data_IF_628671289988
#
_entry.id   IF_628671289988
#
_cell.length_a   1.000
_cell.length_b   1.000
_cell.length_c   1.000
_cell.angle_alpha   90.00
_cell.angle_beta   90.00
_cell.angle_gamma   90.00
#
_symmetry.space_group_name_H-M   'P 1'
#
loop_
_entity.id
_entity.type
_entity.pdbx_description
1 polymer ?
#
# COMPACT_ATOMS: atom_id res chain seq x y z
N UNK A 1 46.23 24.16 44.74
CA UNK A 1 45.56 22.66 44.32
C UNK A 1 44.11 22.17 44.83
N UNK A 2 43.16 22.77 44.07
CA UNK A 2 42.76 21.21 43.72
C UNK A 2 41.58 20.92 44.49
N UNK A 3 40.08 20.41 44.65
CA UNK A 3 38.93 19.98 43.62
C UNK A 3 37.88 20.32 44.60
N UNK A 4 37.05 20.76 44.07
CA UNK A 4 35.60 20.16 43.55
C UNK A 4 34.58 19.20 44.28
N UNK A 5 33.37 19.36 44.05
CA UNK A 5 32.63 19.60 42.69
C UNK A 5 30.90 19.44 43.70
N UNK A 6 29.87 20.61 43.31
CA UNK A 6 28.86 20.35 42.52
C UNK A 6 28.03 18.99 42.45
N UNK A 7 27.00 18.92 42.27
CA UNK A 7 25.96 18.63 42.00
C UNK A 7 24.15 18.77 42.01
N UNK A 8 23.65 20.38 41.18
CA UNK A 8 22.70 20.48 41.69
C UNK A 8 22.23 19.89 40.15
N UNK A 9 21.15 18.67 39.69
CA UNK A 9 20.99 18.26 38.69
C UNK A 9 19.28 18.97 37.96
N UNK A 10 19.66 20.09 37.40
CA UNK A 10 18.85 20.31 36.41
C UNK A 10 18.23 19.67 35.33
N UNK A 11 17.15 18.80 35.47
CA UNK A 11 16.66 18.46 33.99
C UNK A 11 16.23 18.57 33.20
N UNK A 12 17.00 19.36 31.98
CA UNK A 12 16.66 19.41 30.69
C UNK A 12 16.11 18.32 30.20
N UNK A 13 14.76 18.58 29.82
CA UNK A 13 14.50 17.88 28.92
C UNK A 13 14.74 18.31 27.93
N UNK A 14 15.37 17.07 26.60
CA UNK A 14 15.97 17.38 25.50
C UNK A 14 14.56 17.25 24.34
N UNK A 15 14.37 18.44 23.92
CA UNK A 15 14.07 18.59 22.72
C UNK A 15 14.24 17.66 21.43
N UNK A 16 12.83 16.60 20.82
CA UNK A 16 13.47 15.33 19.58
C UNK A 16 13.88 16.76 19.00
N UNK A 17 15.45 16.11 18.39
CA UNK A 17 15.73 17.17 17.35
C UNK A 17 15.14 17.22 16.36
N UNK A 18 14.52 18.09 15.60
CA UNK A 18 13.50 18.74 14.60
C UNK A 18 14.17 18.15 13.21
N UNK A 19 13.78 17.33 13.05
CA UNK A 19 14.18 16.99 11.31
C UNK A 19 13.84 18.03 10.58
N UNK A 20 15.10 17.92 9.39
CA UNK A 20 14.80 19.08 8.74
C UNK A 20 13.49 19.33 7.87
N UNK A 21 12.35 20.29 8.51
CA UNK A 21 11.37 20.60 7.52
C UNK A 21 11.66 21.18 6.20
N UNK A 22 11.18 20.13 4.95
CA UNK A 22 10.95 20.96 3.83
C UNK A 22 10.50 22.18 3.74
N UNK A 23 11.00 23.44 3.14
CA UNK A 23 10.46 24.18 2.99
C UNK A 23 9.39 24.71 2.61
N UNK A 24 8.04 25.23 2.48
CA UNK A 24 6.97 25.38 2.37
C UNK A 24 7.14 25.84 0.83
N UNK A 25 8.31 26.64 0.32
CA UNK A 25 8.04 26.79 -0.66
C UNK A 25 8.30 25.19 -1.76
N UNK A 26 9.27 24.72 -1.38
CA UNK A 26 9.17 22.78 -1.93
C UNK A 26 7.78 22.02 -2.12
N UNK A 27 6.86 22.07 -0.79
CA UNK A 27 5.21 21.78 -0.85
C UNK A 27 4.64 22.83 -1.78
N UNK A 28 5.09 24.01 -2.32
CA UNK A 28 4.12 24.68 -3.36
C UNK A 28 4.41 24.68 -4.33
N UNK A 29 5.65 24.59 -4.54
CA UNK A 29 6.26 23.88 -5.88
C UNK A 29 5.65 22.60 -6.17
N UNK A 30 5.68 21.42 -5.14
CA UNK A 30 5.07 20.14 -5.43
C UNK A 30 4.07 19.95 -5.80
N UNK A 31 2.73 20.95 -5.23
CA UNK A 31 1.92 20.52 -5.40
C UNK A 31 0.69 21.56 -6.92
N UNK A 32 1.58 22.88 -7.14
CA UNK A 32 1.89 22.96 -8.50
C UNK A 32 2.47 21.88 -9.99
N UNK A 33 3.17 21.54 -9.50
CA UNK A 33 3.82 20.43 -10.66
C UNK A 33 2.48 18.93 -10.74
N UNK A 34 2.15 18.86 -9.35
CA UNK A 34 0.61 17.88 -9.77
C UNK A 34 -0.78 18.57 -10.53
N UNK A 35 -0.64 19.73 -10.17
CA UNK A 35 -1.99 20.29 -10.30
C UNK A 35 -1.80 20.23 -12.04
N UNK A 36 -0.24 21.25 -12.40
CA UNK A 36 -0.30 21.45 -14.22
C UNK A 36 -0.25 20.12 -14.81
N UNK A 37 0.21 18.65 -14.36
CA UNK A 37 -0.08 17.41 -15.12
C UNK A 37 -0.82 16.95 -15.24
N UNK A 38 -2.40 17.15 -14.00
CA UNK A 38 -3.60 16.99 -14.16
C UNK A 38 -4.35 18.17 -15.18
N UNK A 39 -3.69 19.00 -15.64
CA UNK A 39 -4.43 20.28 -16.47
C UNK A 39 -5.38 20.84 -15.71
N UNK A 40 -5.08 20.88 -14.19
CA UNK A 40 -6.50 21.22 -13.79
C UNK A 40 -6.56 23.09 -13.93
N UNK A 41 -7.97 23.61 -13.94
CA UNK A 41 -8.13 25.14 -14.12
C UNK A 41 -7.38 25.84 -14.03
N UNK A 42 -7.08 25.51 -11.73
CA UNK A 42 -6.74 26.50 -11.01
C UNK A 42 -5.31 26.94 -11.69
N UNK A 43 -4.13 26.28 -12.08
CA UNK A 43 -3.18 26.39 -12.84
C UNK A 43 -3.13 27.24 -13.69
N UNK A 44 -3.92 27.15 -14.35
CA UNK A 44 -4.03 28.23 -15.85
C UNK A 44 -3.12 28.05 -16.98
N UNK A 45 -2.76 29.49 -17.74
CA UNK A 45 -1.80 29.95 -18.59
C UNK A 45 -0.64 30.89 -18.01
N UNK A 46 -0.41 30.34 -16.63
CA UNK A 46 0.32 31.20 -15.71
C UNK A 46 1.81 30.70 -16.41
N UNK A 47 2.59 32.06 -16.65
CA UNK A 47 4.34 31.23 -17.24
C UNK A 47 5.01 31.50 -16.36
N UNK A 48 5.48 30.25 -15.43
CA UNK A 48 6.13 30.39 -14.06
C UNK A 48 7.93 30.88 -14.72
N UNK A 49 8.11 31.65 -13.81
CA UNK A 49 9.96 31.11 -13.96
C UNK A 49 10.53 30.25 -13.45
N UNK A 50 11.50 29.42 -14.09
CA UNK A 50 12.58 27.78 -13.99
C UNK A 50 13.05 28.47 -12.59
N UNK A 51 12.55 28.24 -11.91
CA UNK A 51 13.01 28.09 -10.22
C UNK A 51 13.12 27.09 -10.16
N UNK A 52 14.65 26.52 -10.04
CA UNK A 52 15.33 25.18 -9.55
C UNK A 52 14.28 24.51 -8.60
N UNK A 53 14.13 22.93 -9.37
CA UNK A 53 13.62 22.06 -8.47
C UNK A 53 14.47 21.82 -7.59
N UNK A 54 14.14 21.84 -6.13
CA UNK A 54 15.06 21.33 -5.30
C UNK A 54 14.52 19.79 -4.95
N UNK A 55 15.68 18.58 -4.67
CA UNK A 55 15.33 17.51 -3.94
C UNK A 55 15.16 18.20 -2.63
N UNK A 56 13.20 17.30 -1.85
CA UNK A 56 13.14 17.98 -1.07
C UNK A 56 13.91 16.98 0.38
N UNK A 57 14.84 15.68 -0.22
CA UNK A 57 15.62 15.33 1.14
C UNK A 57 17.40 15.84 0.93
N UNK A 58 17.79 16.56 -0.09
CA UNK A 58 19.16 16.71 -0.53
C UNK A 58 19.08 18.60 -0.63
N UNK A 59 18.26 19.34 -0.73
CA UNK A 59 18.05 20.20 -1.32
C UNK A 59 19.40 20.99 -2.31
N UNK A 60 19.57 19.88 -2.97
CA UNK A 60 20.05 20.31 -4.53
C UNK A 60 19.83 20.28 -5.64
N UNK A 61 19.82 21.38 -6.44
CA UNK A 61 19.01 21.27 -7.80
C UNK A 61 19.02 20.37 -8.60
N UNK A 62 18.14 20.65 -9.15
CA UNK A 62 17.68 19.20 -10.15
C UNK A 62 17.43 20.46 -11.81
N UNK A 63 18.74 19.73 -12.67
CA UNK A 63 18.66 20.09 -13.83
C UNK A 63 17.94 19.27 -14.87
N UNK A 64 16.76 19.96 -14.99
CA UNK A 64 16.13 20.22 -16.09
C UNK A 64 16.17 18.91 -17.75
N UNK A 65 16.69 18.32 -17.54
CA UNK A 65 17.25 17.94 -18.95
C UNK A 65 17.16 15.91 -18.91
N UNK A 66 16.17 15.63 -18.43
CA UNK A 66 16.37 13.95 -18.35
C UNK A 66 14.81 12.70 -18.52
N UNK A 67 15.29 12.01 -19.42
CA UNK A 67 14.32 11.12 -20.21
C UNK A 67 13.75 10.23 -18.93
N UNK A 68 12.55 10.01 -19.22
CA UNK A 68 11.53 9.40 -18.52
C UNK A 68 11.67 8.06 -17.69
N UNK A 69 12.83 7.78 -17.25
CA UNK A 69 12.63 6.07 -16.21
C UNK A 69 13.57 6.17 -15.42
N UNK A 70 14.76 7.20 -15.33
CA UNK A 70 15.93 7.20 -14.26
C UNK A 70 16.70 8.09 -13.66
N UNK A 71 16.07 9.46 -12.71
CA UNK A 71 17.25 10.07 -12.43
C UNK A 71 18.00 10.06 -11.51
N UNK A 72 19.33 9.82 -11.12
CA UNK A 72 20.31 9.63 -9.79
C UNK A 72 20.66 10.74 -9.21
N UNK A 73 20.35 11.43 -8.11
CA UNK A 73 20.87 12.30 -7.62
C UNK A 73 22.55 12.07 -7.07
N UNK A 74 23.59 12.89 -7.08
CA UNK A 74 25.13 12.45 -7.48
C UNK A 74 25.31 11.53 -5.92
N UNK A 75 24.70 11.16 -4.95
CA UNK A 75 24.93 9.94 -4.13
C UNK A 75 24.36 8.56 -4.45
N UNK A 76 23.77 8.12 -5.76
CA UNK A 76 23.54 6.94 -5.85
C UNK A 76 21.79 6.47 -5.16
N UNK A 77 21.27 7.28 -4.41
CA UNK A 77 20.10 7.15 -3.32
C UNK A 77 19.16 7.49 -4.19
N UNK A 78 18.00 6.63 -4.23
CA UNK A 78 17.16 6.92 -5.01
C UNK A 78 16.05 7.61 -4.08
N UNK A 79 16.02 9.35 -4.53
CA UNK A 79 15.19 10.19 -3.89
C UNK A 79 13.95 10.62 -4.60
N UNK A 80 12.98 10.57 -4.17
CA UNK A 80 11.54 10.62 -4.38
C UNK A 80 10.80 10.84 -6.00
N UNK A 81 11.89 10.38 -6.76
CA UNK A 81 11.23 11.03 -7.77
C UNK A 81 10.27 9.54 -8.71
N UNK A 82 10.38 8.72 -7.93
CA UNK A 82 9.81 7.79 -7.82
C UNK A 82 8.29 7.63 -7.35
N UNK A 83 7.89 8.32 -6.49
CA UNK A 83 6.70 8.45 -6.01
C UNK A 83 5.82 9.37 -6.52
N UNK A 84 5.98 10.79 -7.46
CA UNK A 84 4.89 11.80 -7.90
C UNK A 84 4.47 11.06 -8.99
N UNK A 85 5.28 10.37 -10.18
CA UNK A 85 4.68 10.13 -11.26
C UNK A 85 3.43 8.71 -10.57
N UNK A 86 3.63 8.06 -9.58
CA UNK A 86 2.71 6.93 -9.14
C UNK A 86 1.49 7.66 -8.83
N UNK A 87 1.66 8.99 -7.29
CA UNK A 87 0.63 9.76 -7.42
C UNK A 87 0.17 10.38 -8.03
N UNK A 88 0.47 10.77 -9.27
CA UNK A 88 -0.73 11.27 -10.69
C UNK A 88 -1.17 10.56 -10.84
N UNK A 89 -0.55 9.60 -11.35
CA UNK A 89 -1.40 8.40 -12.26
C UNK A 89 -2.65 7.87 -11.06
N UNK A 90 -2.35 7.65 -10.08
CA UNK A 90 -3.46 7.36 -8.94
C UNK A 90 -4.43 8.45 -9.06
N UNK A 91 -3.88 9.73 -8.90
CA UNK A 91 -5.00 10.71 -8.55
C UNK A 91 -6.08 10.80 -9.99
N UNK A 92 -5.05 10.58 -10.84
CA UNK A 92 -6.09 10.88 -12.66
C UNK A 92 -7.15 9.28 -12.81
N UNK A 93 -7.00 8.61 -11.82
CA UNK A 93 -7.85 7.30 -11.90
C UNK A 93 -9.00 7.30 -11.08
N UNK A 94 -9.90 7.47 -12.06
CA UNK A 94 -11.55 7.21 -11.48
C UNK A 94 -11.86 6.74 -10.90
N UNK A 95 -11.96 6.71 -9.90
CA UNK A 95 -12.72 5.93 -8.60
C UNK A 95 -13.89 5.89 -8.32
N UNK A 96 -14.83 4.85 -8.64
CA UNK A 96 -16.60 5.11 -8.82
C UNK A 96 -16.44 4.35 -6.98
N UNK A 97 -16.52 5.59 -6.55
CA UNK A 97 -17.38 5.74 -5.25
C UNK A 97 -18.72 6.66 -5.21
N UNK A 98 -19.92 6.69 -5.41
CA UNK A 98 -20.55 7.44 -4.35
C UNK A 98 -20.85 7.68 -3.67
N UNK A 99 -20.80 9.17 -3.26
CA UNK A 99 -21.43 9.90 -2.00
C UNK A 99 -21.68 8.78 -0.87
N UNK A 100 -20.80 8.27 0.23
CA UNK A 100 -21.71 8.31 1.08
C UNK A 100 -21.17 9.17 2.04
N UNK A 101 -22.22 10.17 3.02
CA UNK A 101 -22.36 11.12 3.91
C UNK A 101 -21.62 11.29 4.78
N UNK A 102 -20.53 11.66 5.22
CA UNK A 102 -20.04 11.80 6.27
C UNK A 102 -20.57 12.32 7.43
N UNK A 103 -20.70 11.51 8.24
CA UNK A 103 -21.61 12.17 9.66
C UNK A 103 -20.05 13.31 10.18
N UNK A 104 -21.10 14.38 10.25
CA UNK A 104 -20.27 15.79 11.09
C UNK A 104 -19.79 15.47 12.21
N UNK A 105 -18.84 14.85 12.23
CA UNK A 105 -17.90 14.90 13.55
C UNK A 105 -17.39 16.43 14.24
N UNK A 106 -18.10 17.08 15.16
CA UNK A 106 -17.22 17.63 16.07
C UNK A 106 -15.84 17.75 15.64
N UNK A 107 -15.56 19.03 14.70
CA UNK A 107 -14.33 19.42 14.77
C UNK A 107 -13.08 19.44 15.67
N UNK A 108 -12.81 18.19 16.95
CA UNK A 108 -12.07 18.55 17.61
C UNK A 108 -10.74 17.69 16.74
N UNK A 109 -10.04 18.06 17.19
CA UNK A 109 -8.92 17.20 16.90
C UNK A 109 -8.21 15.67 17.01
N UNK A 110 -9.23 15.69 18.56
CA UNK A 110 -9.43 14.08 19.03
C UNK A 110 -10.11 13.76 18.14
N UNK A 111 -11.39 13.70 18.00
CA UNK A 111 -11.77 13.09 16.83
C UNK A 111 -11.17 13.05 15.34
N UNK A 112 -10.82 13.45 14.62
CA UNK A 112 -9.91 13.88 13.96
C UNK A 112 -8.95 12.65 13.86
N UNK A 113 -8.25 12.70 15.11
CA UNK A 113 -6.78 11.86 14.76
C UNK A 113 -7.68 10.10 15.14
N UNK A 114 -8.57 10.23 15.93
CA UNK A 114 -9.56 8.87 16.07
C UNK A 114 -9.90 8.41 14.82
N UNK A 115 -10.47 9.36 14.11
CA UNK A 115 -10.95 8.94 12.92
C UNK A 115 -9.64 8.37 11.70
N UNK A 116 -8.45 8.96 11.37
CA UNK A 116 -7.40 8.84 11.08
C UNK A 116 -7.42 7.04 11.72
N UNK A 117 -6.80 6.81 12.89
CA UNK A 117 -6.82 5.50 13.12
C UNK A 117 -7.73 4.62 12.96
N UNK A 118 -9.20 4.80 12.84
CA UNK A 118 -9.71 3.70 12.51
C UNK A 118 -10.00 3.53 10.73
N UNK A 119 -9.74 4.54 10.36
CA UNK A 119 -9.68 4.29 8.33
C UNK A 119 -8.22 3.93 8.25
N UNK A 120 -7.67 3.65 8.73
CA UNK A 120 -6.34 3.01 9.24
C UNK A 120 -6.19 1.83 9.10
N UNK A 121 -6.82 1.22 10.18
CA UNK A 121 -7.44 -0.01 10.60
C UNK A 121 -8.76 -0.63 9.57
N UNK A 122 -9.23 0.19 8.96
CA UNK A 122 -10.38 -0.20 7.92
C UNK A 122 -9.28 -0.78 6.80
N UNK A 123 -8.03 -0.40 6.42
CA UNK A 123 -7.13 -0.66 5.46
C UNK A 123 -6.42 -2.71 6.01
N UNK A 124 -6.14 -2.70 7.54
CA UNK A 124 -5.84 -4.12 7.93
C UNK A 124 -6.62 -5.15 7.74
N UNK A 125 -8.12 -4.26 8.04
CA UNK A 125 -9.54 -5.62 8.23
C UNK A 125 -9.25 -6.32 6.91
N UNK A 126 -9.60 -4.92 5.70
CA UNK A 126 -9.30 -5.68 4.31
C UNK A 126 -8.85 -6.67 3.94
N UNK A 127 -7.31 -6.14 4.00
CA UNK A 127 -6.25 -7.03 3.97
C UNK A 127 -6.69 -8.69 4.30
N UNK A 128 -6.91 -8.62 5.94
CA UNK A 128 -7.35 -10.19 6.48
C UNK A 128 -8.74 -10.84 5.83
N UNK A 129 -9.52 -9.96 5.27
CA UNK A 129 -10.91 -9.82 4.60
C UNK A 129 -10.46 -11.16 3.64
N UNK A 130 -9.71 -10.10 2.78
CA UNK A 130 -9.06 -10.84 1.58
C UNK A 130 -8.22 -12.48 1.38
N UNK A 131 -7.60 -12.15 2.98
CA UNK A 131 -6.86 -13.55 3.16
C UNK A 131 -7.85 -14.32 3.60
N UNK A 132 -8.60 -14.29 4.25
CA UNK A 132 -10.04 -15.06 4.63
C UNK A 132 -10.77 -15.66 3.27
N UNK A 133 -10.64 -14.99 2.53
CA UNK A 133 -11.82 -15.34 1.35
C UNK A 133 -10.78 -16.26 0.53
N UNK A 134 -9.45 -16.03 0.15
CA UNK A 134 -8.69 -17.07 -0.01
C UNK A 134 -8.42 -18.32 0.23
N UNK A 135 -8.42 -18.34 2.24
CA UNK A 135 -8.19 -19.13 2.84
C UNK A 135 -9.58 -20.06 1.99
N UNK A 136 -10.82 -19.68 2.11
CA UNK A 136 -12.15 -20.47 2.37
C UNK A 136 -12.17 -21.03 0.80
N UNK A 137 -11.75 -20.35 -0.11
CA UNK A 137 -11.50 -20.86 -1.81
C UNK A 137 -10.73 -21.59 -1.66
N UNK A 138 -9.67 -21.61 -0.96
CA UNK A 138 -8.80 -22.73 -0.84
C UNK A 138 -9.24 -23.85 -0.46
N UNK A 139 -9.91 -23.85 0.94
CA UNK A 139 -10.37 -24.99 1.50
C UNK A 139 -11.62 -25.68 0.75
N UNK A 140 -12.47 -25.10 0.01
CA UNK A 140 -13.43 -25.44 -1.12
C UNK A 140 -12.64 -26.20 -2.05
N UNK A 141 -11.51 -25.64 -2.55
CA UNK A 141 -11.29 -26.21 -3.83
C UNK A 141 -10.11 -28.31 -2.97
N UNK A 142 -10.14 -27.75 -1.90
CA UNK A 142 -9.19 -28.79 -1.40
C UNK A 142 -10.82 -29.96 -1.07
N UNK A 143 -11.67 -29.45 -0.50
CA UNK A 143 -12.44 -30.23 0.03
C UNK A 143 -13.42 -30.68 -1.39
N UNK A 144 -13.36 -30.10 -2.45
CA UNK A 144 -14.05 -30.76 -3.53
C UNK A 144 -13.43 -31.41 -4.21
N UNK A 145 -11.65 -31.56 -4.36
CA UNK A 145 -10.69 -32.47 -4.52
C UNK A 145 -10.73 -33.48 -3.52
N UNK A 146 -10.78 -33.42 -2.41
CA UNK A 146 -11.11 -34.67 -1.51
C UNK A 146 -12.00 -35.51 -1.95
N UNK A 147 -13.33 -34.68 -2.08
CA UNK A 147 -14.26 -35.86 -2.79
C UNK A 147 -14.67 -36.46 -3.70
N UNK A 148 -13.77 -35.90 -5.00
CA UNK A 148 -14.05 -36.65 -6.20
C UNK A 148 -12.40 -37.63 -5.99
N UNK A 149 -11.81 -37.67 -5.36
CA UNK A 149 -10.75 -38.23 -4.99
C UNK A 149 -10.80 -39.90 -4.30
N UNK A 150 -12.58 -39.32 -3.82
CA UNK A 150 -12.98 -41.02 -3.17
C UNK A 150 -12.85 -41.82 -4.37
N UNK A 151 -13.64 -41.70 -5.51
CA UNK A 151 -13.78 -42.61 -6.37
C UNK A 151 -12.98 -42.55 -7.97
N UNK A 152 -12.66 -41.28 -7.73
CA UNK A 152 -11.79 -41.34 -8.97
C UNK A 152 -9.87 -41.29 -8.83
N UNK A 153 -9.11 -41.44 -9.48
CA UNK A 153 -7.79 -41.26 -9.72
C UNK A 153 -7.28 -39.54 -9.95
N UNK A 154 -6.50 -39.74 -9.25
CA UNK A 154 -6.12 -37.79 -8.65
C UNK A 154 -5.94 -36.91 -10.25
N UNK A 155 -6.03 -37.52 -11.34
CA UNK A 155 -5.93 -36.89 -12.38
C UNK A 155 -6.73 -36.18 -12.98
N UNK A 156 -8.05 -37.35 -12.62
CA UNK A 156 -9.75 -37.32 -12.89
C UNK A 156 -10.45 -36.64 -11.90
N UNK A 157 -9.71 -36.47 -10.81
CA UNK A 157 -10.57 -35.61 -9.94
C UNK A 157 -9.94 -34.14 -9.81
N UNK A 158 -8.82 -33.64 -9.81
CA UNK A 158 -8.31 -32.47 -10.03
C UNK A 158 -9.18 -32.06 -11.68
N UNK A 159 -9.34 -32.18 -12.90
CA UNK A 159 -10.08 -32.41 -13.93
C UNK A 159 -11.34 -32.23 -13.51
N UNK A 160 -11.94 -32.89 -12.50
CA UNK A 160 -13.35 -32.62 -12.71
C UNK A 160 -13.84 -31.55 -11.46
N UNK A 161 -12.82 -31.30 -10.77
CA UNK A 161 -12.71 -29.48 -9.65
C UNK A 161 -12.30 -28.71 -10.56
N UNK A 162 -11.19 -28.66 -11.86
CA UNK A 162 -11.16 -27.89 -13.07
C UNK A 162 -12.64 -26.91 -13.04
N UNK A 163 -13.31 -28.36 -13.53
CA UNK A 163 -14.42 -28.04 -14.86
C UNK A 163 -15.53 -27.42 -13.80
N UNK A 164 -16.26 -28.16 -12.36
CA UNK A 164 -16.81 -27.37 -12.19
C UNK A 164 -16.43 -25.77 -11.17
N UNK A 165 -15.62 -25.03 -11.24
CA UNK A 165 -14.78 -24.03 -10.86
C UNK A 165 -15.17 -23.72 -12.11
N UNK A 166 -15.02 -23.88 -13.46
CA UNK A 166 -15.05 -23.48 -14.59
C UNK A 166 -16.67 -22.75 -14.62
N UNK A 167 -17.60 -23.85 -14.45
CA UNK A 167 -19.40 -23.56 -15.02
C UNK A 167 -19.74 -22.35 -13.80
N UNK A 168 -18.72 -22.50 -12.26
CA UNK A 168 -19.38 -21.55 -12.15
C UNK A 168 -18.51 -20.09 -11.80
N UNK A 169 -17.67 -20.03 -12.86
CA UNK A 169 -17.12 -18.72 -12.93
C UNK A 169 -17.04 -18.30 -14.69
N UNK A 170 -17.56 -18.55 -15.74
CA UNK A 170 -17.51 -18.32 -17.02
C UNK A 170 -16.83 -17.31 -17.54
N UNK A 171 -16.88 -16.29 -16.86
CA UNK A 171 -16.49 -14.63 -17.21
C UNK A 171 -15.14 -14.46 -17.21
N UNK A 172 -14.46 -15.65 -16.57
CA UNK A 172 -13.23 -15.04 -15.87
C UNK A 172 -11.74 -15.89 -17.05
N UNK A 173 -10.67 -14.80 -17.29
CA UNK A 173 -9.48 -15.19 -18.34
C UNK A 173 -9.11 -17.23 -17.02
N UNK A 174 -8.63 -17.92 -17.91
CA UNK A 174 -7.81 -19.12 -17.68
C UNK A 174 -6.92 -18.22 -17.00
N UNK A 175 -5.84 -17.68 -17.23
CA UNK A 175 -4.34 -17.30 -16.76
C UNK A 175 -4.75 -16.68 -15.05
N UNK A 176 -5.99 -15.92 -15.09
CA UNK A 176 -5.79 -14.99 -13.52
C UNK A 176 -6.97 -15.94 -12.73
N UNK A 177 -8.10 -16.90 -13.25
CA UNK A 177 -8.37 -18.14 -12.68
C UNK A 177 -7.42 -18.97 -12.07
N UNK A 178 -6.23 -19.37 -12.59
CA UNK A 178 -5.14 -20.32 -12.43
C UNK A 178 -4.44 -19.62 -11.41
N UNK A 179 -4.20 -18.33 -11.18
CA UNK A 179 -3.23 -17.66 -10.26
C UNK A 179 -3.68 -17.17 -9.48
N UNK A 180 -5.27 -17.16 -9.46
CA UNK A 180 -6.14 -17.16 -7.72
C UNK A 180 -6.22 -18.45 -7.46
N UNK A 181 -6.67 -19.20 -8.03
CA UNK A 181 -6.65 -21.09 -7.12
C UNK A 181 -5.30 -21.16 -6.61
N UNK A 182 -3.98 -21.11 -7.49
CA UNK A 182 -2.80 -21.25 -7.15
C UNK A 182 -2.43 -20.30 -5.83
N UNK A 183 -2.88 -19.40 -5.60
CA UNK A 183 -2.50 -18.87 -4.60
C UNK A 183 -3.40 -18.94 -3.18
N UNK A 184 -4.96 -19.28 -3.21
CA UNK A 184 -5.79 -19.58 -2.36
C UNK A 184 -5.59 -21.17 -1.98
N UNK A 185 -5.00 -22.09 -2.43
CA UNK A 185 -4.58 -23.22 -2.32
C UNK A 185 -3.33 -23.08 -1.13
N UNK A 186 -2.22 -22.18 -1.72
CA UNK A 186 -1.02 -22.19 -0.66
C UNK A 186 -1.07 -21.21 0.70
N UNK A 187 -2.15 -19.63 0.54
CA UNK A 187 -2.76 -19.88 1.77
C UNK A 187 -3.85 -20.78 2.46
N UNK A 188 -4.33 -21.13 1.88
CA UNK A 188 -5.08 -22.41 2.61
C UNK A 188 -4.37 -23.88 3.39
N UNK A 189 -3.61 -24.49 2.59
CA UNK A 189 -2.44 -25.37 3.08
C UNK A 189 -1.57 -24.24 4.23
N UNK A 190 -1.25 -23.04 4.23
CA UNK A 190 -0.20 -22.49 5.32
C UNK A 190 -1.17 -22.57 6.83
N UNK A 191 -2.52 -21.75 6.85
CA UNK A 191 -2.84 -21.49 7.53
C UNK A 191 -3.77 -22.68 8.01
N UNK A 192 -4.28 -23.94 7.17
CA UNK A 192 -4.58 -24.93 7.55
C UNK A 192 -3.45 -25.68 8.40
N UNK A 193 -2.32 -25.54 8.62
CA UNK A 193 -1.34 -26.03 9.52
C UNK A 193 -1.11 -24.99 10.45
N UNK A 194 -0.83 -24.13 10.36
CA UNK A 194 -0.67 -22.71 11.69
C UNK A 194 -1.98 -22.66 12.25
N UNK A 195 -3.28 -22.71 11.67
CA UNK A 195 -4.77 -22.38 12.60
C UNK A 195 -5.23 -20.98 11.72
N UNK A 196 -6.27 -21.19 11.55
CA UNK A 196 -7.43 -19.56 10.81
C UNK A 196 -7.16 -18.68 11.61
N UNK A 197 -6.90 -19.04 12.83
CA UNK A 197 -6.86 -17.84 13.73
C UNK A 197 -5.66 -16.86 14.08
N UNK A 198 -5.02 -17.61 13.39
CA UNK A 198 -3.97 -16.90 12.66
C UNK A 198 -3.65 -15.83 11.98
N UNK A 199 -4.92 -15.85 10.83
CA UNK A 199 -5.30 -14.84 9.56
C UNK A 199 -5.36 -13.27 10.27
N UNK A 200 -6.27 -13.31 12.03
CA UNK A 200 -6.43 -12.28 12.58
C UNK A 200 -5.14 -11.61 12.80
N UNK A 201 -4.48 -12.17 13.24
CA UNK A 201 -3.00 -11.28 13.41
C UNK A 201 -1.99 -10.57 12.72
N UNK A 202 -2.88 -10.66 11.32
CA UNK A 202 -2.03 -9.96 9.96
C UNK A 202 -2.40 -8.61 9.97
N UNK A 203 -1.43 -7.96 10.13
CA UNK A 203 -1.53 -6.42 9.81
C UNK A 203 -0.85 -5.88 8.64
N UNK A 204 0.37 -6.44 7.89
CA UNK A 204 1.03 -5.36 6.66
C UNK A 204 0.92 -6.16 5.41
N UNK A 205 0.68 -7.89 5.40
CA UNK A 205 1.17 -8.64 4.72
C UNK A 205 -0.31 -8.84 3.82
N UNK A 206 -0.28 -8.84 2.62
CA UNK A 206 -1.25 -9.19 1.32
C UNK A 206 -1.29 -10.88 1.44
N UNK A 207 -2.27 -11.28 0.86
CA UNK A 207 -2.27 -12.09 0.33
C UNK A 207 -1.75 -12.91 -1.10
N UNK A 208 -1.04 -11.84 -1.66
CA UNK A 208 -0.21 -12.04 -2.54
C UNK A 208 1.38 -12.09 -1.85
N UNK A 209 1.87 -11.29 -1.08
CA UNK A 209 3.54 -11.23 -0.42
C UNK A 209 3.30 -13.00 0.21
N UNK A 210 2.05 -13.12 1.01
CA UNK A 210 2.41 -14.73 1.30
C UNK A 210 2.21 -15.58 0.52
N UNK A 211 1.66 -15.65 -0.51
CA UNK A 211 1.83 -16.80 -1.20
C UNK A 211 2.61 -16.80 -1.92
N UNK A 212 4.32 -15.96 -2.05
CA UNK A 212 5.36 -16.24 -2.42
C UNK A 212 6.27 -16.53 -1.77
N UNK A 213 5.64 -16.70 -0.19
CA UNK A 213 6.92 -17.30 0.76
C UNK A 213 7.56 -18.60 0.77
N UNK A 214 7.48 -19.04 -0.45
CA UNK A 214 7.64 -20.41 -1.15
C UNK A 214 9.06 -20.28 -1.67
#
# INVERSE_FOLDING_TARGET
MSKGSESTKDSSYQTPRERPRPSLTNYRNFAYNILKYLEDDIVGDKEIPQNQLLCVKCLEEITVDFPKDTVFCHVNTPCIMIALPILIKELSSETSQDSEVMEKGTGDFFDLYNSIINMEGQEEIAKRDVIKSYFNFGKALDDCFNYYKKDNPKRTAQALVNKKVWEQLPNVSDDALRKKKERALKIFELFNEIGEDKIQKIKSFSASSISKLD
#
